data_IF_474237941724
#
_entry.id   IF_474237941724
#
_cell.length_a   1.000
_cell.length_b   1.000
_cell.length_c   1.000
_cell.angle_alpha   90.00
_cell.angle_beta   90.00
_cell.angle_gamma   90.00
#
_symmetry.space_group_name_H-M   'P 1'
#
loop_
_entity.id
_entity.type
_entity.pdbx_description
1 polymer ?
#
# COMPACT_ATOMS: atom_id res chain seq x y z
N UNK A 1 24.81 -7.09 -14.82
CA UNK A 1 23.70 -6.38 -14.12
C UNK A 1 23.26 -7.82 -13.36
N UNK A 2 22.92 -7.85 -12.15
CA UNK A 2 21.80 -9.07 -11.24
C UNK A 2 20.68 -9.04 -12.48
N UNK A 3 19.88 -10.50 -12.52
CA UNK A 3 18.51 -10.27 -13.14
C UNK A 3 17.37 -9.71 -12.21
N UNK A 4 17.67 -9.65 -11.16
CA UNK A 4 16.86 -8.81 -9.96
C UNK A 4 17.62 -8.06 -8.63
N UNK A 5 16.64 -7.15 -8.00
CA UNK A 5 17.30 -6.65 -6.90
C UNK A 5 16.83 -7.46 -5.97
N UNK A 6 18.10 -8.12 -5.05
CA UNK A 6 17.58 -9.44 -3.84
C UNK A 6 16.77 -8.75 -2.71
N UNK A 7 15.86 -9.90 -2.60
CA UNK A 7 14.95 -9.71 -1.13
C UNK A 7 15.65 -8.82 -0.25
N UNK A 8 16.88 -9.24 0.65
CA UNK A 8 17.45 -8.44 0.93
C UNK A 8 17.82 -7.46 0.92
N UNK A 9 18.55 -7.18 0.04
CA UNK A 9 18.54 -5.81 -0.20
C UNK A 9 17.38 -4.31 -0.16
N UNK A 10 16.19 -5.39 -1.03
CA UNK A 10 14.78 -4.81 -0.80
C UNK A 10 14.33 -4.27 0.50
N UNK A 11 14.41 -5.26 1.38
CA UNK A 11 14.04 -5.07 2.68
C UNK A 11 14.69 -4.54 3.73
N UNK A 12 16.18 -3.87 3.26
CA UNK A 12 17.32 -2.97 3.92
C UNK A 12 16.69 -1.83 3.38
N UNK A 13 16.54 -1.58 2.09
CA UNK A 13 16.50 0.06 1.49
C UNK A 13 14.64 0.19 1.73
N UNK A 14 13.84 -0.45 1.99
CA UNK A 14 12.77 -0.10 2.80
C UNK A 14 12.64 -0.22 4.39
N UNK A 15 13.40 -0.36 4.81
CA UNK A 15 13.83 -0.13 6.76
C UNK A 15 14.42 1.31 6.38
N UNK A 16 15.69 1.45 5.51
CA UNK A 16 16.32 3.28 5.06
C UNK A 16 15.00 4.19 5.11
N UNK A 17 14.12 3.78 4.21
CA UNK A 17 13.13 4.47 3.28
C UNK A 17 12.17 4.67 4.61
N UNK A 18 11.90 4.10 5.77
CA UNK A 18 11.11 4.52 6.27
C UNK A 18 11.46 5.27 7.82
N UNK A 19 12.80 5.51 7.90
CA UNK A 19 13.81 6.16 9.06
C UNK A 19 14.12 7.30 8.14
N UNK A 20 13.76 7.32 7.03
CA UNK A 20 14.12 8.91 6.30
C UNK A 20 13.38 9.97 6.84
N UNK A 21 11.85 9.36 6.92
CA UNK A 21 10.07 9.73 7.26
C UNK A 21 10.49 9.65 8.97
N UNK A 22 10.90 8.64 9.41
CA UNK A 22 10.28 8.92 11.13
C UNK A 22 11.22 7.80 12.13
N UNK A 23 12.31 8.87 12.34
CA UNK A 23 13.79 8.43 12.85
C UNK A 23 13.32 7.37 13.76
N UNK A 24 12.31 7.57 14.68
CA UNK A 24 11.84 6.69 16.06
C UNK A 24 11.39 5.61 15.64
N UNK A 25 10.75 5.39 14.43
CA UNK A 25 9.71 4.25 13.76
C UNK A 25 10.66 3.04 13.99
N UNK A 26 9.59 2.05 14.63
CA UNK A 26 10.14 0.76 14.87
C UNK A 26 9.66 -0.28 13.10
N UNK A 27 8.89 0.29 12.14
CA UNK A 27 8.43 -0.30 11.28
C UNK A 27 9.25 -0.61 10.52
N UNK A 28 9.10 -2.19 9.88
CA UNK A 28 10.55 -2.59 8.94
C UNK A 28 10.05 -1.92 7.53
N UNK A 29 8.36 -2.03 7.46
CA UNK A 29 8.17 -1.77 6.11
C UNK A 29 7.55 -0.61 5.70
N UNK A 30 7.35 -0.12 4.50
CA UNK A 30 7.05 1.41 3.87
C UNK A 30 5.54 1.85 4.14
N UNK A 31 4.82 0.51 3.77
CA UNK A 31 3.64 0.86 4.10
C UNK A 31 2.88 0.60 5.28
N UNK A 32 3.49 -0.19 6.34
CA UNK A 32 3.13 -0.03 7.74
C UNK A 32 3.35 1.24 8.27
N UNK A 33 4.69 1.64 7.84
CA UNK A 33 4.65 2.97 8.49
C UNK A 33 4.36 3.96 7.83
N UNK A 34 3.71 3.77 6.03
CA UNK A 34 3.10 4.84 5.64
C UNK A 34 1.35 5.08 6.48
N UNK A 35 1.06 4.20 6.79
CA UNK A 35 -0.69 3.42 7.16
C UNK A 35 -0.02 4.50 8.55
N UNK A 36 0.81 4.67 9.90
CA UNK A 36 0.66 4.57 11.20
C UNK A 36 1.47 6.68 10.74
N UNK A 37 1.78 7.03 10.61
CA UNK A 37 2.36 7.98 9.94
C UNK A 37 0.70 8.84 9.64
N UNK A 38 0.37 8.38 8.42
CA UNK A 38 -0.60 8.98 7.96
C UNK A 38 -1.99 8.94 9.71
N UNK A 39 -2.35 8.00 9.69
CA UNK A 39 -3.16 7.62 10.71
C UNK A 39 -2.80 8.18 12.84
N UNK A 40 -2.32 8.08 12.95
CA UNK A 40 -1.59 8.08 14.13
C UNK A 40 -0.68 9.18 14.42
N UNK A 41 0.22 9.77 13.65
CA UNK A 41 0.64 10.98 13.55
C UNK A 41 0.16 12.05 12.31
N UNK A 42 -1.14 12.19 12.28
CA UNK A 42 -1.20 12.62 11.01
C UNK A 42 -0.72 13.58 10.19
N UNK A 43 0.24 12.71 9.42
CA UNK A 43 0.64 13.73 8.79
C UNK A 43 0.42 13.92 7.12
N UNK A 44 0.40 14.85 6.68
CA UNK A 44 -0.07 15.17 5.19
C UNK A 44 0.94 13.92 4.03
N UNK A 45 -0.07 13.96 2.76
CA UNK A 45 0.65 12.95 2.01
C UNK A 45 2.01 13.23 1.52
N UNK A 46 2.62 14.15 1.44
CA UNK A 46 4.11 14.81 1.25
C UNK A 46 4.92 14.22 2.33
N UNK A 47 4.69 14.00 3.11
CA UNK A 47 5.16 14.08 4.77
C UNK A 47 5.16 12.36 5.03
N UNK A 48 5.11 11.16 3.94
CA UNK A 48 4.47 10.21 4.68
C UNK A 48 5.63 9.10 3.92
N UNK A 49 6.37 8.09 3.82
CA UNK A 49 6.71 7.63 2.77
C UNK A 49 6.10 6.99 1.65
N UNK A 50 6.64 7.02 0.08
CA UNK A 50 6.08 6.78 -0.86
C UNK A 50 5.70 4.86 -0.57
N UNK A 51 4.37 4.57 -1.60
CA UNK A 51 3.96 2.88 -1.40
C UNK A 51 5.16 2.13 -1.37
N UNK A 52 5.13 0.74 -1.31
CA UNK A 52 5.80 -0.15 -1.17
C UNK A 52 6.35 -0.87 -3.00
N UNK A 53 4.77 -0.57 -3.57
CA UNK A 53 4.87 -0.13 -5.11
C UNK A 53 6.05 0.70 -5.70
N UNK A 54 5.61 1.90 -5.45
CA UNK A 54 6.44 2.92 -5.99
C UNK A 54 7.81 2.56 -5.55
N UNK A 55 8.13 2.26 -4.33
CA UNK A 55 9.58 1.98 -3.87
C UNK A 55 10.03 1.02 -4.76
N UNK A 56 9.39 -0.07 -5.29
CA UNK A 56 9.95 -1.00 -5.81
C UNK A 56 10.68 -0.44 -7.21
N UNK A 57 9.70 0.03 -7.45
CA UNK A 57 9.67 0.75 -9.22
C UNK A 57 11.15 2.16 -9.13
N UNK A 58 11.13 2.55 -7.79
CA UNK A 58 12.35 3.00 -7.85
C UNK A 58 13.33 2.56 -7.79
N UNK A 59 13.53 1.79 -6.88
CA UNK A 59 14.94 0.87 -6.39
C UNK A 59 15.30 0.34 -7.99
N UNK A 60 14.48 -0.24 -8.80
CA UNK A 60 14.65 -0.68 -10.43
C UNK A 60 15.57 0.34 -11.13
N UNK A 61 14.27 1.25 -11.09
CA UNK A 61 15.29 2.34 -11.90
C UNK A 61 16.91 2.49 -11.02
N UNK A 62 17.12 2.96 -10.24
CA UNK A 62 18.34 3.37 -9.16
C UNK A 62 19.06 2.09 -9.98
N UNK A 63 19.17 1.19 -9.86
CA UNK A 63 19.84 0.40 -9.89
C UNK A 63 20.34 -0.21 -11.48
N UNK A 64 19.62 0.56 -12.69
CA UNK A 64 19.56 0.39 -13.88
C UNK A 64 20.21 1.43 -13.85
N UNK A 65 20.30 2.74 -13.68
CA UNK A 65 21.07 4.00 -13.98
C UNK A 65 22.67 3.62 -13.37
N UNK A 66 22.48 3.18 -12.09
CA UNK A 66 24.17 2.82 -11.52
C UNK A 66 24.95 1.56 -12.64
N UNK A 67 24.09 1.15 -12.99
CA UNK A 67 24.91 -0.13 -13.84
C UNK A 67 25.16 0.63 -14.81
N UNK A 68 24.25 1.26 -15.90
CA UNK A 68 24.58 1.98 -17.26
C UNK A 68 25.93 2.83 -16.75
N UNK A 69 25.91 3.63 -15.56
CA UNK A 69 27.20 4.56 -15.44
C UNK A 69 28.38 3.50 -15.46
N UNK A 70 28.16 2.86 -14.62
CA UNK A 70 29.04 1.57 -14.83
C UNK A 70 29.84 0.89 -15.70
N UNK A 71 29.29 1.25 -16.70
CA UNK A 71 29.49 0.38 -17.89
C UNK A 71 30.06 1.46 -18.72
N UNK A 72 29.93 2.97 -18.42
CA UNK A 72 30.85 3.94 -19.98
C UNK A 72 31.34 3.63 -20.26
N UNK A 73 32.48 3.00 -20.01
CA UNK A 73 34.14 2.62 -20.57
C UNK A 73 33.98 1.40 -20.95
N UNK A 74 33.01 0.33 -20.89
CA UNK A 74 32.64 -1.01 -21.84
C UNK A 74 32.28 -0.45 -23.45
N UNK A 75 33.00 -1.42 -24.03
CA UNK A 75 32.98 -1.29 -25.52
C UNK A 75 31.59 -2.21 -25.44
N UNK A 76 30.65 -1.87 -26.45
CA UNK A 76 29.62 -2.98 -26.41
C UNK A 76 29.11 -3.39 -24.72
N UNK A 77 28.25 -2.82 -24.05
CA UNK A 77 28.22 -3.16 -22.71
C UNK A 77 26.50 -3.75 -23.02
N UNK A 78 26.66 -5.25 -22.27
CA UNK A 78 25.01 -6.05 -22.27
C UNK A 78 23.82 -5.23 -21.07
N UNK A 79 23.58 -4.68 -22.17
CA UNK A 79 22.36 -3.64 -20.90
C UNK A 79 21.49 -4.61 -21.09
N UNK A 80 20.45 -4.34 -19.54
CA UNK A 80 19.07 -5.09 -19.72
C UNK A 80 18.05 -4.25 -20.40
N UNK A 81 16.89 -5.04 -20.54
CA UNK A 81 15.51 -4.53 -21.62
C UNK A 81 15.37 -3.20 -19.79
N UNK A 82 15.14 -1.89 -20.59
CA UNK A 82 14.41 -0.93 -19.32
C UNK A 82 13.43 -1.28 -18.96
N UNK A 83 12.23 -1.88 -19.16
CA UNK A 83 11.25 -2.51 -19.25
C UNK A 83 11.17 -3.38 -17.91
N UNK A 84 11.88 -4.22 -17.53
CA UNK A 84 12.15 -4.84 -16.78
C UNK A 84 12.59 -4.21 -15.39
N UNK A 85 13.23 -2.88 -15.63
CA UNK A 85 14.11 -2.26 -14.25
C UNK A 85 12.95 -0.88 -14.38
N UNK A 86 11.74 -0.49 -14.49
CA UNK A 86 10.83 0.11 -13.83
C UNK A 86 10.40 1.27 -15.03
N UNK A 87 10.98 1.00 -16.38
CA UNK A 87 10.47 2.29 -17.29
C UNK A 87 9.33 1.55 -18.50
N UNK A 88 8.68 2.51 -18.53
CA UNK A 88 7.64 2.02 -20.02
C UNK A 88 8.10 2.86 -20.97
N UNK A 89 7.96 1.73 -22.20
CA UNK A 89 7.96 2.34 -23.49
C UNK A 89 6.91 3.18 -24.02
N UNK A 90 6.81 4.90 -24.00
CA UNK A 90 5.59 5.16 -24.96
C UNK A 90 6.10 5.73 -26.24
N UNK A 91 5.32 6.42 -26.73
CA UNK A 91 5.76 6.95 -28.11
C UNK A 91 6.39 8.12 -28.22
N UNK A 92 6.52 9.03 -27.20
CA UNK A 92 7.48 10.08 -26.77
C UNK A 92 9.04 9.37 -25.93
N UNK A 93 9.02 8.38 -25.81
CA UNK A 93 10.12 7.69 -25.34
C UNK A 93 9.79 6.96 -24.12
N UNK A 94 10.86 6.32 -23.59
CA UNK A 94 11.35 6.40 -22.25
C UNK A 94 10.81 6.82 -21.07
N UNK A 95 9.68 6.21 -20.91
CA UNK A 95 9.11 7.19 -19.23
C UNK A 95 9.18 5.99 -18.29
N UNK A 96 9.46 6.77 -16.48
CA UNK A 96 9.39 6.08 -15.13
C UNK A 96 8.11 5.09 -15.02
N UNK A 97 8.33 4.15 -14.93
CA UNK A 97 6.88 3.32 -14.61
C UNK A 97 6.97 3.98 -12.78
N UNK A 98 5.96 4.33 -12.13
CA UNK A 98 6.01 4.85 -10.91
C UNK A 98 5.44 4.52 -10.17
N UNK A 99 4.40 3.59 -10.17
CA UNK A 99 3.38 2.45 -9.57
C UNK A 99 2.83 1.18 -10.32
N UNK A 100 2.70 0.20 -9.63
CA UNK A 100 1.98 -0.94 -10.25
C UNK A 100 0.06 -1.02 -9.63
N UNK A 101 0.27 0.02 -8.22
CA UNK A 101 -0.94 0.37 -7.93
C UNK A 101 -1.89 1.47 -8.58
N UNK A 102 -3.26 1.12 -8.35
CA UNK A 102 -4.16 1.74 -9.15
C UNK A 102 -4.26 3.64 -8.63
N UNK A 103 -4.73 4.38 -9.63
CA UNK A 103 -4.70 5.73 -8.91
C UNK A 103 -5.65 5.93 -7.81
N UNK A 104 -5.42 6.43 -6.78
CA UNK A 104 -5.88 6.68 -5.80
C UNK A 104 -6.84 6.97 -5.60
N UNK A 105 -7.60 8.49 -6.52
CA UNK A 105 -9.04 8.50 -6.89
C UNK A 105 -10.00 7.60 -7.48
N UNK A 106 -9.24 6.05 -7.45
CA UNK A 106 -10.26 5.05 -7.89
C UNK A 106 -10.10 3.94 -7.40
N UNK A 107 -9.75 4.20 -6.20
CA UNK A 107 -9.70 3.61 -5.17
C UNK A 107 -9.78 3.55 -3.45
N UNK A 108 -9.70 4.99 -3.15
CA UNK A 108 -10.22 5.79 -2.13
C UNK A 108 -11.33 6.96 -2.17
N UNK A 109 -12.34 6.10 -1.77
CA UNK A 109 -13.54 6.24 -1.73
C UNK A 109 -13.76 6.65 0.01
N UNK A 110 -13.43 6.17 1.15
CA UNK A 110 -13.38 6.34 2.49
C UNK A 110 -11.97 6.95 3.53
N UNK A 111 -11.88 8.36 3.01
CA UNK A 111 -11.11 8.97 3.58
C UNK A 111 -12.26 9.83 5.02
N UNK A 112 -13.12 9.25 5.50
CA UNK A 112 -14.19 9.84 6.20
C UNK A 112 -13.88 9.66 7.73
N UNK A 113 -13.03 10.77 8.04
CA UNK A 113 -12.68 10.43 9.73
C UNK A 113 -14.18 11.86 10.44
N UNK A 114 -14.73 10.94 11.45
CA UNK A 114 -15.44 11.28 12.65
C UNK A 114 -14.75 12.28 13.94
N UNK A 115 -15.21 13.58 14.33
CA UNK A 115 -14.61 13.92 15.48
C UNK A 115 -15.07 13.02 16.40
N UNK A 116 -15.94 11.89 16.62
CA UNK A 116 -16.69 11.60 17.90
C UNK A 116 -15.64 11.09 19.21
N UNK A 117 -16.37 11.88 20.43
CA UNK A 117 -15.33 11.29 21.38
C UNK A 117 -15.62 10.15 22.34
N UNK A 118 -16.85 10.05 22.37
CA UNK A 118 -17.50 8.83 22.76
C UNK A 118 -19.27 8.56 21.99
N UNK A 119 -18.43 7.00 21.49
CA UNK A 119 -19.63 6.65 20.72
C UNK A 119 -19.84 7.13 19.47
N UNK A 120 -20.48 6.38 18.49
CA UNK A 120 -21.05 6.59 16.90
C UNK A 120 -22.14 6.64 16.90
N UNK A 121 -23.19 7.42 16.71
CA UNK A 121 -24.45 7.74 16.32
C UNK A 121 -24.90 8.25 15.21
N UNK A 122 -25.90 8.77 14.99
CA UNK A 122 -26.59 9.24 13.59
C UNK A 122 -25.61 11.04 13.54
N UNK A 123 -25.06 11.42 14.59
CA UNK A 123 -24.51 12.54 14.26
C UNK A 123 -23.18 12.22 13.75
N UNK A 124 -22.39 10.85 13.86
CA UNK A 124 -21.09 10.67 13.17
C UNK A 124 -21.15 10.64 11.86
N UNK A 125 -20.00 11.47 11.16
CA UNK A 125 -19.65 11.62 9.88
C UNK A 125 -19.33 10.05 9.27
N UNK A 126 -19.17 9.21 9.54
CA UNK A 126 -19.03 8.05 9.33
C UNK A 126 -20.21 7.15 9.45
N UNK A 127 -21.17 6.91 10.18
CA UNK A 127 -22.23 6.54 9.92
C UNK A 127 -22.87 7.31 9.22
N UNK A 128 -23.47 8.64 8.74
CA UNK A 128 -24.19 9.14 8.06
C UNK A 128 -23.49 9.00 6.45
N UNK A 129 -22.43 8.48 6.38
CA UNK A 129 -22.04 7.92 4.93
C UNK A 129 -21.67 6.55 4.82
N UNK A 130 -22.35 5.73 5.74
CA UNK A 130 -23.06 4.31 5.77
C UNK A 130 -21.33 3.48 5.95
N UNK A 131 -20.41 4.39 6.18
CA UNK A 131 -19.16 3.73 6.29
C UNK A 131 -19.23 3.45 8.06
N UNK A 132 -17.86 1.98 8.07
CA UNK A 132 -17.42 2.30 9.58
C UNK A 132 -16.65 3.01 10.00
N UNK A 133 -16.66 3.49 11.39
CA UNK A 133 -14.92 4.37 11.95
C UNK A 133 -13.84 3.19 11.57
N UNK A 134 -13.27 3.90 11.15
CA UNK A 134 -11.32 3.88 10.86
C UNK A 134 -10.70 3.89 11.94
N UNK A 135 -9.29 3.65 12.26
CA UNK A 135 -8.44 4.31 13.58
C UNK A 135 -8.48 5.93 12.76
N UNK A 136 -8.58 6.22 11.73
CA UNK A 136 -8.70 7.56 11.11
C UNK A 136 -9.94 8.62 12.04
N UNK A 137 -10.71 7.71 12.58
CA UNK A 137 -11.14 8.47 13.53
C UNK A 137 -10.79 9.05 15.26
N UNK A 138 -11.47 10.19 15.17
CA UNK A 138 -11.17 10.39 16.48
C UNK A 138 -12.01 9.46 17.65
N UNK A 139 -12.60 8.45 17.61
CA UNK A 139 -13.05 7.77 18.04
C UNK A 139 -12.40 6.09 18.05
N UNK A 140 -11.28 6.09 17.59
CA UNK A 140 -10.14 5.24 17.04
C UNK A 140 -11.17 3.47 16.71
N UNK A 141 -11.61 4.07 15.98
CA UNK A 141 -12.65 3.01 15.52
C UNK A 141 -13.39 2.54 16.37
N UNK A 142 -13.63 2.47 17.78
CA UNK A 142 -14.04 1.78 18.89
C UNK A 142 -15.51 1.81 19.01
N UNK A 143 -16.26 2.11 17.66
CA UNK A 143 -17.81 2.59 17.67
C UNK A 143 -18.51 1.74 17.53
N UNK A 144 -19.30 0.82 18.66
CA UNK A 144 -20.32 -0.50 18.38
C UNK A 144 -21.60 -0.09 17.64
N UNK A 145 -21.36 -0.06 16.43
CA UNK A 145 -22.16 -0.79 15.42
C UNK A 145 -21.33 -0.43 13.79
N UNK A 146 -21.19 -1.19 13.62
CA UNK A 146 -21.41 -1.84 11.82
C UNK A 146 -22.08 -2.81 11.86
N UNK A 147 -23.39 -2.93 11.24
CA UNK A 147 -24.34 -4.00 10.70
C UNK A 147 -23.14 -4.54 9.12
N UNK A 148 -22.58 -5.73 9.17
CA UNK A 148 -21.67 -6.17 8.22
C UNK A 148 -21.87 -5.80 6.66
N UNK A 149 -21.72 -4.96 6.38
CA UNK A 149 -21.57 -5.43 4.40
C UNK A 149 -20.79 -5.59 4.35
N UNK A 150 -20.77 -7.06 3.69
CA UNK A 150 -20.29 -7.61 3.15
C UNK A 150 -19.89 -7.10 1.56
N UNK A 151 -18.77 -5.95 1.48
CA UNK A 151 -18.99 -5.97 0.10
C UNK A 151 -18.85 -7.60 -0.79
N UNK A 152 -19.74 -7.60 -1.89
CA UNK A 152 -19.81 -8.81 -2.42
C UNK A 152 -18.45 -8.93 -3.66
N UNK A 153 -17.38 -9.48 -3.08
CA UNK A 153 -16.85 -9.79 -4.26
C UNK A 153 -17.09 -10.25 -5.24
N UNK A 154 -17.49 -9.31 -6.67
CA UNK A 154 -17.99 -10.19 -7.76
C UNK A 154 -17.79 -11.49 -7.57
N UNK A 155 -18.22 -12.87 -7.63
CA UNK A 155 -17.59 -13.86 -7.91
C UNK A 155 -16.88 -13.81 -9.34
N UNK A 156 -15.45 -14.20 -9.20
CA UNK A 156 -14.28 -14.55 -10.36
C UNK A 156 -15.14 -14.95 -11.80
N UNK A 157 -15.27 -14.25 -12.64
CA UNK A 157 -15.83 -14.02 -13.91
C UNK A 157 -15.21 -15.47 -14.44
N UNK A 158 -15.24 -16.64 -14.68
CA UNK A 158 -15.14 -17.78 -15.54
C UNK A 158 -14.52 -16.76 -17.14
N UNK A 159 -13.00 -17.23 -16.71
CA UNK A 159 -12.26 -17.00 -18.22
C UNK A 159 -13.08 -17.88 -19.18
N UNK A 160 -14.14 -17.73 -20.31
CA UNK A 160 -14.64 -18.77 -21.25
C UNK A 160 -12.84 -18.35 -22.09
N UNK A 161 -13.02 -19.93 -22.28
CA UNK A 161 -11.65 -20.32 -23.01
C UNK A 161 -11.60 -19.81 -24.38
N UNK A 162 -10.49 -19.22 -24.63
CA UNK A 162 -10.15 -18.49 -26.22
C UNK A 162 -10.22 -19.84 -26.67
N UNK A 163 -10.47 -20.30 -27.76
CA UNK A 163 -10.39 -21.28 -28.90
C UNK A 163 -9.04 -20.65 -29.39
N UNK A 164 -7.95 -21.55 -29.69
CA UNK A 164 -6.91 -20.79 -30.88
C UNK A 164 -7.74 -21.62 -32.29
N UNK A 165 -7.24 -21.48 -33.47
CA UNK A 165 -7.89 -21.52 -34.62
C UNK A 165 -7.29 -23.69 -35.24
N UNK A 166 -6.75 -23.93 -34.23
CA UNK A 166 -5.91 -25.35 -34.34
C UNK A 166 -6.86 -26.63 -33.51
N UNK A 167 -8.39 -25.83 -32.50
CA UNK A 167 -9.18 -26.79 -32.02
C UNK A 167 -9.11 -27.79 -30.82
N UNK A 168 -7.67 -27.77 -29.70
CA UNK A 168 -6.85 -28.55 -29.35
C UNK A 168 -7.45 -28.07 -27.21
N UNK A 169 -7.94 -28.79 -26.81
CA UNK A 169 -8.38 -28.31 -25.11
C UNK A 169 -6.83 -29.08 -23.84
N UNK A 170 -6.36 -28.26 -23.25
CA UNK A 170 -5.61 -28.51 -22.38
C UNK A 170 -5.85 -27.98 -21.14
N UNK A 171 -6.37 -28.56 -19.87
CA UNK A 171 -5.45 -28.27 -18.86
C UNK A 171 -6.59 -27.84 -17.64
N UNK A 172 -7.09 -28.78 -16.82
CA UNK A 172 -8.22 -28.48 -15.33
C UNK A 172 -7.49 -28.83 -14.34
N UNK A 173 -7.04 -28.05 -13.52
CA UNK A 173 -6.28 -28.28 -12.14
C UNK A 173 -7.13 -27.38 -11.02
N UNK A 174 -7.86 -27.90 -9.92
CA UNK A 174 -8.23 -27.87 -8.98
C UNK A 174 -7.64 -27.97 -7.41
N UNK A 175 -7.31 -26.76 -6.02
CA UNK A 175 -6.91 -27.30 -5.38
C UNK A 175 -7.31 -26.69 -4.24
N UNK A 176 -7.63 -27.15 -3.04
CA UNK A 176 -8.38 -26.84 -1.80
C UNK A 176 -8.53 -25.57 -1.01
N UNK A 177 -9.42 -25.85 -0.52
CA UNK A 177 -9.53 -25.08 0.77
C UNK A 177 -8.96 -25.31 2.25
N UNK A 178 -8.10 -24.58 3.31
CA UNK A 178 -8.54 -25.05 4.76
C UNK A 178 -8.30 -23.68 5.34
N UNK A 179 -9.34 -23.51 5.88
CA UNK A 179 -9.49 -22.73 7.23
C UNK A 179 -9.26 -23.42 8.52
N UNK A 180 -9.05 -22.34 9.36
CA UNK A 180 -8.97 -22.14 10.85
C UNK A 180 -7.76 -21.92 11.46
N UNK A 181 -7.91 -20.35 12.83
CA UNK A 181 -9.09 -20.14 13.37
C UNK A 181 -8.79 -18.90 13.88
N UNK A 182 -9.87 -18.66 14.85
CA UNK A 182 -9.67 -17.40 15.59
C UNK A 182 -8.42 -17.34 17.38
N UNK A 183 -8.56 -16.77 17.10
CA UNK A 183 -8.24 -16.52 18.92
C UNK A 183 -8.84 -15.16 19.63
N UNK A 184 -9.19 -15.14 20.39
CA UNK A 184 -9.90 -14.15 21.92
C UNK A 184 -8.85 -14.14 22.32
N UNK A 185 -8.46 -12.60 23.16
CA UNK A 185 -8.98 -12.20 24.45
C UNK A 185 -7.49 -11.63 24.88
N UNK A 186 -7.37 -10.37 24.96
CA UNK A 186 -6.78 -9.35 26.52
C UNK A 186 -7.22 -8.52 26.83
N UNK A 187 -7.45 -7.74 27.78
CA UNK A 187 -8.23 -5.95 28.17
C UNK A 187 -6.79 -5.63 28.03
N UNK A 188 -7.03 -4.12 28.33
CA UNK A 188 -5.95 -3.02 27.85
C UNK A 188 -5.44 -2.48 29.55
N UNK A 189 -4.25 -1.75 29.30
CA UNK A 189 -4.06 -1.17 30.56
C UNK A 189 -4.11 0.56 30.61
N UNK A 190 -4.54 0.49 31.63
CA UNK A 190 -4.69 2.15 31.25
C UNK A 190 -4.13 3.26 31.87
N UNK A 191 -3.96 4.40 30.92
CA UNK A 191 -2.65 5.57 31.06
C UNK A 191 -3.62 6.89 30.39
N UNK A 192 -3.58 7.47 31.74
CA UNK A 192 -3.80 9.08 31.69
C UNK A 192 -3.19 10.12 31.51
N UNK A 193 -3.31 10.96 30.32
CA UNK A 193 -2.77 12.14 30.25
C UNK A 193 -3.54 12.80 29.26
N UNK A 194 -4.35 13.68 29.18
CA UNK A 194 -3.92 15.20 29.82
C UNK A 194 -4.20 16.17 29.10
N UNK A 195 -5.51 16.72 29.50
CA UNK A 195 -6.12 18.04 28.02
C UNK A 195 -5.57 18.93 28.29
N UNK A 196 -4.88 19.72 26.84
CA UNK A 196 -4.82 21.04 26.81
C UNK A 196 -5.14 21.41 25.18
N UNK A 197 -5.59 21.81 24.56
CA UNK A 197 -5.92 23.35 24.98
C UNK A 197 -5.99 23.82 23.08
N UNK A 198 -6.94 23.80 22.38
CA UNK A 198 -7.21 24.52 21.65
C UNK A 198 -6.42 25.67 21.35
N UNK A 199 -5.74 26.55 20.60
CA UNK A 199 -6.36 27.89 19.30
C UNK A 199 -5.64 27.57 18.10
N UNK A 200 -6.28 28.17 17.25
CA UNK A 200 -5.63 27.90 15.75
C UNK A 200 -5.08 29.67 15.39
N UNK A 201 -4.01 29.64 14.38
CA UNK A 201 -3.55 30.63 13.64
C UNK A 201 -3.03 29.97 12.48
N UNK A 202 -3.49 30.27 11.07
CA UNK A 202 -3.24 29.73 10.16
C UNK A 202 -2.97 28.78 9.79
#
# INVERSE_FOLDING_TARGET
MPSEVSEGSRSLIERFGVLMYDRTSECMEVNNAREHLFSQKSRTLENIPPTQAALKEHIKRTCFQANLWNQLLVLDPKIPEASDWGWTKESTGWQPFWTALPEASKSCHELIQCNCQKGCTGRCTCVKAGLACTELCFCSGDCVRVQSFTIAVPESREVQGYQDAEGNMRGTGSENLLRRGSVEGSQPGVNRWGTRGLHPIL
#
